data_IF_568154299803
#
_entry.id   IF_568154299803
#
_cell.length_a   1.000
_cell.length_b   1.000
_cell.length_c   1.000
_cell.angle_alpha   90.00
_cell.angle_beta   90.00
_cell.angle_gamma   90.00
#
_symmetry.space_group_name_H-M   'P 1'
#
loop_
_entity.id
_entity.type
_entity.pdbx_description
1 polymer ?
#
# COMPACT_ATOMS: atom_id res chain seq x y z
N UNK A 1 19.48 8.32 -20.03
CA UNK A 1 19.48 9.32 -19.40
C UNK A 1 17.68 9.55 -19.54
N UNK A 2 16.92 9.51 -20.81
CA UNK A 2 15.43 10.39 -20.85
C UNK A 2 14.45 9.42 -19.64
N UNK A 3 14.71 7.98 -19.79
CA UNK A 3 14.51 7.45 -18.71
C UNK A 3 14.57 7.09 -17.50
N UNK A 4 15.18 7.52 -16.99
CA UNK A 4 15.65 8.14 -15.44
C UNK A 4 15.79 9.85 -15.08
N UNK A 5 15.54 10.44 -16.29
CA UNK A 5 14.77 11.86 -15.64
C UNK A 5 13.24 11.30 -15.86
N UNK A 6 12.69 10.80 -16.46
CA UNK A 6 11.05 10.37 -16.22
C UNK A 6 10.60 10.17 -15.28
N UNK A 7 11.35 8.85 -14.65
CA UNK A 7 11.57 8.04 -13.61
C UNK A 7 11.37 9.26 -12.31
N UNK A 8 12.43 10.36 -12.25
CA UNK A 8 12.43 10.96 -11.15
C UNK A 8 11.49 11.93 -11.18
N UNK A 9 10.78 12.39 -12.25
CA UNK A 9 9.87 12.98 -12.24
C UNK A 9 8.44 12.73 -11.89
N UNK A 10 8.63 11.15 -12.10
CA UNK A 10 7.42 9.89 -11.43
C UNK A 10 7.19 10.41 -10.26
N UNK A 11 8.23 9.81 -9.18
CA UNK A 11 8.51 9.57 -8.49
C UNK A 11 8.63 10.97 -7.79
N UNK A 12 9.20 11.64 -7.79
CA UNK A 12 8.86 13.67 -7.02
C UNK A 12 6.61 13.61 -7.13
N UNK A 13 6.30 13.72 -8.09
CA UNK A 13 4.65 14.12 -8.09
C UNK A 13 4.32 12.52 -7.83
N UNK A 14 4.65 11.76 -7.70
CA UNK A 14 3.90 10.55 -6.96
C UNK A 14 4.11 10.50 -5.50
N UNK A 15 5.39 10.99 -5.16
CA UNK A 15 5.13 11.30 -3.29
C UNK A 15 4.37 12.71 -2.83
N UNK A 16 4.75 13.84 -3.51
CA UNK A 16 3.92 15.14 -3.54
C UNK A 16 2.37 14.50 -3.32
N UNK A 17 1.96 13.85 -4.59
CA UNK A 17 0.40 12.85 -4.28
C UNK A 17 0.04 12.65 -2.99
N UNK A 18 1.15 11.52 -2.75
CA UNK A 18 0.98 10.94 -1.22
C UNK A 18 0.57 11.90 -0.49
N UNK A 19 1.84 12.78 -0.14
CA UNK A 19 1.46 14.10 0.97
C UNK A 19 0.49 14.14 1.28
N UNK A 20 -0.59 14.96 -0.41
CA UNK A 20 -1.35 15.88 -0.84
C UNK A 20 -2.65 14.60 -0.08
N UNK A 21 -2.29 13.39 -0.66
CA UNK A 21 -3.41 12.34 -0.20
C UNK A 21 -4.19 11.64 0.95
N UNK A 22 -2.53 11.79 1.86
CA UNK A 22 -3.02 11.45 3.76
C UNK A 22 -2.86 12.64 4.39
N UNK A 23 -2.40 13.45 3.97
CA UNK A 23 -2.08 15.18 4.74
C UNK A 23 -3.82 16.18 4.62
N UNK A 24 -3.61 16.15 3.73
CA UNK A 24 -5.15 17.27 2.82
C UNK A 24 -6.20 16.93 3.05
N UNK A 25 -6.14 15.53 2.05
CA UNK A 25 -7.38 14.98 1.70
C UNK A 25 -7.89 14.04 2.59
N UNK A 26 -6.84 13.66 3.68
CA UNK A 26 -7.62 12.58 4.57
C UNK A 26 -7.73 11.07 4.18
N UNK A 27 -7.07 10.71 2.76
CA UNK A 27 -7.56 9.36 2.52
C UNK A 27 -6.93 8.44 3.43
N UNK A 28 -5.60 8.62 4.03
CA UNK A 28 -4.87 7.50 4.66
C UNK A 28 -5.49 7.53 5.62
N UNK A 29 -6.58 7.91 6.30
CA UNK A 29 -7.56 7.57 7.41
C UNK A 29 -8.55 7.07 7.52
N UNK A 30 -8.76 6.83 5.73
CA UNK A 30 -9.62 6.12 5.32
C UNK A 30 -10.23 5.03 6.19
N UNK A 31 -11.28 3.94 6.72
CA UNK A 31 -11.24 3.15 7.12
C UNK A 31 -10.97 2.55 8.39
N UNK A 32 -10.03 3.44 9.01
CA UNK A 32 -9.73 3.56 10.80
C UNK A 32 -10.55 3.71 11.45
N UNK A 33 -10.89 3.52 13.05
CA UNK A 33 -11.52 3.55 13.96
C UNK A 33 -11.14 3.52 14.81
N UNK A 34 -11.60 5.12 15.94
CA UNK A 34 -11.02 4.55 17.09
C UNK A 34 -11.75 3.67 17.93
N UNK A 35 -10.90 2.83 18.91
CA UNK A 35 -11.26 2.07 20.10
C UNK A 35 -12.16 2.59 20.88
N UNK A 36 -13.20 2.35 21.49
CA UNK A 36 -13.93 3.05 22.47
C UNK A 36 -13.37 3.16 24.12
N UNK A 37 -12.35 2.43 24.00
CA UNK A 37 -11.84 2.57 25.35
C UNK A 37 -9.92 1.73 24.90
N UNK A 38 -9.02 2.88 24.59
CA UNK A 38 -7.65 2.55 23.73
C UNK A 38 -6.84 1.68 25.38
N UNK A 39 -7.06 2.55 26.51
CA UNK A 39 -6.14 1.49 27.19
C UNK A 39 -6.01 0.34 27.43
N UNK A 40 -7.50 -0.16 27.77
CA UNK A 40 -8.16 -1.58 27.61
C UNK A 40 -7.61 -2.61 26.64
N UNK A 41 -7.39 -1.65 25.71
CA UNK A 41 -7.32 -2.67 24.37
C UNK A 41 -6.11 -2.75 24.27
N UNK A 42 -4.55 -1.82 24.62
CA UNK A 42 -3.65 -1.46 24.70
C UNK A 42 -2.82 -2.59 26.05
N UNK A 43 -3.97 -2.45 27.17
CA UNK A 43 -3.61 -3.59 28.10
C UNK A 43 -3.74 -4.96 28.32
N UNK A 44 -4.53 -5.02 27.38
CA UNK A 44 -4.83 -6.42 27.02
C UNK A 44 -4.51 -7.34 25.87
N UNK A 45 -4.00 -6.09 24.99
CA UNK A 45 -2.76 -6.85 23.77
C UNK A 45 -1.49 -6.90 24.42
N UNK A 46 -1.04 -6.03 25.43
CA UNK A 46 0.16 -6.28 25.90
C UNK A 46 0.21 -7.71 26.72
N UNK A 47 -0.60 -7.69 27.50
CA UNK A 47 -0.86 -8.72 28.47
C UNK A 47 -1.10 -10.25 27.50
N UNK A 48 -2.01 -10.26 26.92
CA UNK A 48 -1.69 -11.46 25.79
C UNK A 48 -0.80 -11.91 24.21
N UNK A 49 -0.01 -10.64 24.04
CA UNK A 49 0.72 -10.79 22.92
C UNK A 49 2.13 -11.32 23.75
N UNK A 50 2.40 -10.37 24.46
CA UNK A 50 3.77 -10.56 25.68
C UNK A 50 4.71 -9.57 24.83
N UNK A 51 5.90 -10.04 24.57
CA UNK A 51 7.67 -9.44 24.32
C UNK A 51 7.90 -9.41 23.08
N UNK A 52 6.81 -10.30 22.00
CA UNK A 52 7.69 -10.74 20.55
C UNK A 52 6.60 -9.23 19.57
N UNK A 53 7.52 -8.75 18.83
CA UNK A 53 7.15 -8.10 17.99
C UNK A 53 6.54 -9.60 16.78
N UNK A 54 5.50 -8.63 15.90
CA UNK A 54 5.15 -9.72 14.60
C UNK A 54 3.50 -9.08 14.35
N UNK A 55 3.08 -10.08 13.49
CA UNK A 55 1.50 -9.77 13.00
C UNK A 55 1.10 -11.19 13.76
N UNK A 56 -0.35 -10.58 14.55
CA UNK A 56 -1.01 -11.68 14.95
C UNK A 56 -1.78 -11.69 14.31
N UNK A 57 -2.89 -12.83 14.33
CA UNK A 57 -4.17 -13.33 13.85
C UNK A 57 -4.91 -13.74 14.68
N UNK A 58 -5.99 -13.26 14.73
CA UNK A 58 -7.43 -13.52 16.38
C UNK A 58 -8.28 -13.75 15.68
N UNK A 59 -9.45 -14.88 16.24
CA UNK A 59 -8.48 -15.97 16.39
C UNK A 59 -7.23 -16.84 16.02
N UNK A 60 -6.49 -17.43 17.04
CA UNK A 60 -5.64 -18.23 16.02
C UNK A 60 -5.51 -19.93 15.99
N UNK A 61 -5.10 -20.16 14.82
CA UNK A 61 -5.02 -22.00 15.05
C UNK A 61 -3.45 -22.16 14.83
N UNK A 62 -3.11 -23.00 15.33
CA UNK A 62 -1.32 -23.25 15.38
C UNK A 62 -1.00 -23.90 13.89
N UNK A 63 -0.43 -23.50 13.33
CA UNK A 63 -0.27 -24.27 11.87
C UNK A 63 0.60 -25.95 11.52
N UNK A 64 0.49 -25.89 12.93
CA UNK A 64 1.64 -27.52 13.00
C UNK A 64 0.00 -28.31 13.33
N UNK A 65 -1.16 -28.00 13.69
CA UNK A 65 -2.55 -28.57 13.95
C UNK A 65 -3.36 -28.48 13.26
N UNK A 66 -2.96 -27.38 11.92
CA UNK A 66 -3.84 -27.60 10.44
C UNK A 66 -4.21 -29.04 9.93
N UNK A 67 -3.69 -29.84 10.12
CA UNK A 67 -3.89 -31.23 10.08
C UNK A 67 -4.54 -32.07 11.07
N UNK A 68 -5.22 -31.76 12.15
CA UNK A 68 -5.93 -32.60 12.72
C UNK A 68 -7.53 -31.56 12.80
N UNK A 69 -8.20 -32.96 12.16
CA UNK A 69 -9.41 -32.22 12.05
C UNK A 69 -10.22 -32.03 13.67
N UNK A 70 -10.12 -32.21 14.67
CA UNK A 70 -10.37 -31.95 15.78
C UNK A 70 -10.04 -30.37 16.16
N UNK A 71 -9.04 -30.38 16.03
CA UNK A 71 -8.29 -28.96 16.23
C UNK A 71 -8.91 -27.55 15.49
N UNK A 72 -9.01 -28.33 13.94
CA UNK A 72 -9.67 -27.55 13.12
C UNK A 72 -11.13 -27.04 13.81
N UNK A 73 -12.27 -28.18 13.56
CA UNK A 73 -13.56 -27.85 13.88
C UNK A 73 -13.48 -27.08 15.96
N UNK A 74 -12.57 -27.00 16.42
CA UNK A 74 -12.48 -26.12 17.50
C UNK A 74 -12.32 -25.23 17.55
N UNK A 75 -10.97 -25.03 16.20
CA UNK A 75 -11.19 -23.57 15.83
C UNK A 75 -11.97 -22.39 15.57
N UNK A 76 -12.88 -23.40 14.67
CA UNK A 76 -13.58 -22.55 13.89
C UNK A 76 -15.19 -22.40 14.27
N UNK A 77 -15.06 -23.22 15.43
CA UNK A 77 -16.14 -23.08 16.88
C UNK A 77 -16.02 -21.53 17.26
N UNK A 78 -14.42 -21.66 17.76
CA UNK A 78 -14.26 -20.16 18.23
C UNK A 78 -14.23 -19.05 17.43
N UNK A 79 -13.84 -19.18 16.50
CA UNK A 79 -13.79 -18.16 15.51
C UNK A 79 -15.27 -17.64 15.16
N UNK A 80 -16.39 -18.45 14.99
CA UNK A 80 -17.92 -17.80 14.48
C UNK A 80 -17.97 -17.04 15.70
N UNK A 81 -17.38 -17.12 16.96
CA UNK A 81 -18.26 -16.76 18.43
C UNK A 81 -16.98 -15.63 19.11
N UNK A 82 -15.97 -15.48 18.23
CA UNK A 82 -15.17 -14.44 18.52
C UNK A 82 -15.11 -13.55 17.31
N UNK A 83 -14.66 -11.76 18.25
CA UNK A 83 -14.31 -10.93 17.10
C UNK A 83 -12.59 -11.58 16.41
N UNK A 84 -12.66 -11.24 14.96
CA UNK A 84 -11.76 -11.11 14.73
C UNK A 84 -10.61 -9.75 14.23
N UNK A 85 -9.44 -10.11 14.37
CA UNK A 85 -8.24 -9.12 14.50
C UNK A 85 -7.11 -9.07 13.57
N UNK A 86 -6.64 -8.40 13.04
CA UNK A 86 -5.45 -8.91 12.01
C UNK A 86 -4.43 -7.77 13.31
N UNK A 87 -3.36 -7.79 13.99
CA UNK A 87 -2.93 -6.53 14.68
C UNK A 87 -1.66 -6.95 14.27
N UNK A 88 -0.68 -5.89 13.86
CA UNK A 88 0.63 -5.41 13.68
C UNK A 88 0.88 -5.00 15.20
N UNK A 89 1.90 -5.86 16.21
CA UNK A 89 2.07 -5.32 17.12
C UNK A 89 4.24 -5.18 17.40
N UNK A 90 4.10 -4.11 18.48
CA UNK A 90 5.05 -3.46 18.77
C UNK A 90 5.29 -3.43 19.80
N UNK A 91 5.97 -4.13 20.94
CA UNK A 91 5.60 -4.23 22.44
C UNK A 91 5.82 -2.88 22.88
N UNK A 92 6.68 -2.22 22.68
CA UNK A 92 7.88 -1.05 22.76
C UNK A 92 6.98 0.11 22.22
N UNK A 93 6.31 0.00 21.11
CA UNK A 93 5.92 1.12 20.52
C UNK A 93 6.67 2.10 19.64
N UNK A 94 6.29 2.63 18.78
CA UNK A 94 7.00 3.88 18.48
C UNK A 94 6.53 5.23 18.11
N UNK A 95 7.26 6.30 18.52
CA UNK A 95 7.53 7.85 18.10
C UNK A 95 6.71 7.99 17.04
N UNK A 96 5.64 7.72 16.76
CA UNK A 96 4.56 8.20 14.82
C UNK A 96 4.71 9.71 15.47
N UNK A 97 5.38 10.53 15.63
CA UNK A 97 5.77 11.92 15.23
C UNK A 97 7.04 11.83 14.70
N UNK A 98 7.85 11.05 14.92
CA UNK A 98 8.96 10.93 13.87
C UNK A 98 8.79 10.43 12.91
N UNK A 99 8.77 11.11 11.61
CA UNK A 99 8.47 10.47 10.62
C UNK A 99 10.33 10.30 9.72
N UNK A 100 11.32 10.69 10.25
CA UNK A 100 12.67 11.11 9.98
C UNK A 100 13.05 9.31 8.98
N UNK A 101 12.63 8.50 9.11
CA UNK A 101 13.07 7.10 8.51
C UNK A 101 11.89 6.96 7.00
N UNK A 102 10.78 7.03 7.95
CA UNK A 102 9.84 6.75 7.02
C UNK A 102 9.42 7.48 5.64
N UNK A 103 9.15 8.65 5.56
CA UNK A 103 9.61 10.00 4.38
C UNK A 103 10.75 9.49 3.44
N UNK A 104 12.19 9.30 3.88
CA UNK A 104 13.00 8.96 2.86
C UNK A 104 12.68 7.66 2.51
N UNK A 105 12.18 6.58 2.72
CA UNK A 105 11.35 5.49 2.56
C UNK A 105 10.58 5.54 1.64
N UNK A 106 9.56 6.47 1.97
CA UNK A 106 8.35 6.32 1.18
C UNK A 106 8.61 7.10 -0.52
N UNK A 107 9.54 8.20 -0.45
CA UNK A 107 10.41 8.84 -1.09
C UNK A 107 10.75 7.66 -2.03
N UNK A 108 12.14 6.88 -1.70
CA UNK A 108 12.63 6.23 -2.20
C UNK A 108 12.15 4.68 -3.53
N UNK A 109 10.48 4.80 -2.21
CA UNK A 109 9.63 3.50 -2.86
C UNK A 109 9.42 4.19 -3.96
N UNK A 110 8.65 5.46 -3.97
CA UNK A 110 8.31 5.93 -5.11
C UNK A 110 8.66 6.19 -6.14
N UNK A 111 9.83 6.42 -6.00
CA UNK A 111 11.24 6.80 -7.16
C UNK A 111 11.20 5.74 -7.83
N UNK A 112 11.42 4.16 -6.88
CA UNK A 112 11.68 3.09 -7.98
C UNK A 112 11.03 2.75 -9.07
N UNK A 113 9.54 3.01 -8.01
CA UNK A 113 8.24 2.52 -8.86
C UNK A 113 8.51 3.10 -10.01
N UNK A 114 8.17 4.36 -10.12
CA UNK A 114 8.23 5.19 -11.37
C UNK A 114 9.41 5.02 -12.18
N UNK A 115 10.68 4.96 -11.63
CA UNK A 115 11.56 4.33 -12.56
C UNK A 115 11.01 3.23 -13.44
N UNK A 116 11.04 2.19 -12.49
CA UNK A 116 10.41 0.90 -13.14
C UNK A 116 9.56 0.66 -14.14
N UNK A 117 8.18 1.88 -13.83
CA UNK A 117 7.45 2.30 -15.34
C UNK A 117 7.37 3.32 -15.92
N UNK A 118 8.66 3.82 -16.05
CA UNK A 118 9.49 4.95 -16.85
C UNK A 118 10.17 3.91 -17.73
N UNK A 119 10.61 2.90 -17.51
CA UNK A 119 11.58 1.67 -18.24
C UNK A 119 10.36 1.07 -19.00
N UNK A 120 9.57 0.52 -18.63
CA UNK A 120 8.47 0.17 -19.41
C UNK A 120 7.87 1.07 -20.36
N UNK A 121 7.81 2.35 -20.20
CA UNK A 121 6.63 3.27 -20.94
C UNK A 121 7.70 3.59 -21.96
N UNK A 122 9.27 3.47 -21.91
CA UNK A 122 10.71 3.48 -22.60
C UNK A 122 10.87 2.53 -23.44
N UNK A 123 10.44 1.91 -23.51
CA UNK A 123 11.15 0.62 -23.98
C UNK A 123 10.43 0.21 -25.74
N UNK A 124 9.29 1.28 -25.56
CA UNK A 124 8.96 0.82 -27.16
C UNK A 124 8.56 2.59 -27.49
N UNK A 125 8.02 3.20 -28.89
CA UNK A 125 7.63 4.11 -29.67
C UNK A 125 5.98 4.45 -29.27
N UNK A 126 5.95 4.37 -27.52
CA UNK A 126 4.71 4.44 -27.57
C UNK A 126 4.12 5.95 -27.86
N UNK A 127 2.82 6.36 -28.02
CA UNK A 127 2.04 7.45 -27.88
C UNK A 127 1.89 7.96 -26.74
N UNK A 128 1.93 8.91 -26.32
CA UNK A 128 1.15 10.09 -25.07
C UNK A 128 0.09 9.08 -24.58
N UNK A 129 -1.02 8.97 -25.15
CA UNK A 129 -2.49 7.72 -24.63
C UNK A 129 -1.82 6.65 -24.69
N UNK A 130 -0.98 6.07 -24.97
CA UNK A 130 -0.50 4.35 -25.08
C UNK A 130 0.70 4.91 -23.20
N UNK A 131 1.43 5.41 -23.28
CA UNK A 131 2.14 5.26 -22.01
C UNK A 131 0.71 5.93 -20.75
N UNK A 132 0.51 6.52 -20.96
CA UNK A 132 -0.45 7.01 -20.02
C UNK A 132 -1.70 5.57 -19.43
N UNK A 133 -2.30 4.99 -20.25
CA UNK A 133 -3.28 3.58 -20.13
C UNK A 133 -2.21 2.44 -19.44
N UNK A 134 -0.71 2.59 -20.20
CA UNK A 134 0.36 1.76 -19.22
C UNK A 134 -0.01 2.42 -17.64
N UNK A 135 0.43 3.53 -17.29
CA UNK A 135 0.20 3.65 -16.13
C UNK A 135 -0.85 3.44 -15.25
N UNK A 136 -1.79 3.79 -15.63
CA UNK A 136 -3.18 3.58 -15.25
C UNK A 136 -3.44 1.50 -15.14
N UNK A 137 -3.17 1.46 -15.91
CA UNK A 137 -3.09 -0.35 -15.91
C UNK A 137 -2.45 -1.38 -14.91
N UNK A 138 -0.86 -0.10 -14.70
CA UNK A 138 -0.13 -0.34 -13.59
C UNK A 138 -0.80 -0.37 -12.22
N UNK A 139 -1.26 1.11 -12.04
CA UNK A 139 -2.08 1.52 -10.88
C UNK A 139 -3.02 0.39 -10.70
N UNK A 140 -4.15 -0.05 -11.61
CA UNK A 140 -5.07 -1.14 -11.28
C UNK A 140 -4.19 -2.49 -10.88
N UNK A 141 -3.43 -2.81 -11.51
CA UNK A 141 -2.03 -3.95 -11.05
C UNK A 141 -2.25 -4.24 -9.93
N UNK A 142 -0.89 -3.23 -9.39
CA UNK A 142 -1.33 -3.33 -8.05
C UNK A 142 -1.69 -3.32 -6.86
N UNK A 143 -3.25 -2.33 -7.71
CA UNK A 143 -4.10 -2.48 -6.51
C UNK A 143 -4.58 -3.86 -6.55
N UNK A 144 -5.25 -4.65 -7.32
CA UNK A 144 -5.49 -5.74 -7.66
C UNK A 144 -4.60 -6.78 -7.11
N UNK A 145 -3.43 -6.62 -7.12
CA UNK A 145 -2.62 -7.60 -6.55
C UNK A 145 -2.20 -7.74 -5.35
N UNK A 146 -2.35 -6.47 -4.50
CA UNK A 146 -1.86 -5.94 -3.31
C UNK A 146 -2.68 -5.76 -2.31
N UNK A 147 -3.74 -4.66 -2.76
CA UNK A 147 -5.11 -4.29 -1.64
C UNK A 147 -6.09 -5.45 -2.03
N UNK A 148 -6.37 -5.72 -3.07
CA UNK A 148 -7.54 -7.05 -3.35
C UNK A 148 -7.57 -8.29 -2.57
N UNK A 149 -6.25 -8.42 -2.41
CA UNK A 149 -5.91 -10.04 -1.30
C UNK A 149 -5.93 -9.76 0.35
N UNK A 150 -5.56 -8.26 0.48
CA UNK A 150 -5.81 -7.87 1.99
C UNK A 150 -7.54 -7.34 1.89
N UNK A 151 -8.25 -7.34 1.27
CA UNK A 151 -9.35 -7.06 1.53
C UNK A 151 -10.06 -8.02 1.93
N UNK A 152 -10.00 -8.99 0.82
CA UNK A 152 -10.55 -11.23 0.39
C UNK A 152 -9.70 -12.04 1.62
N UNK A 153 -8.60 -11.99 2.03
CA UNK A 153 -7.98 -12.86 2.90
C UNK A 153 -7.74 -12.44 4.68
N UNK A 154 -7.48 -10.99 4.70
CA UNK A 154 -7.69 -10.57 6.10
C UNK A 154 -8.72 -9.83 6.46
N UNK A 155 -9.51 -9.37 6.11
CA UNK A 155 -10.52 -8.61 6.10
C UNK A 155 -10.48 -7.27 6.13
N UNK A 156 -9.54 -6.67 5.42
CA UNK A 156 -9.09 -5.03 5.15
C UNK A 156 -11.09 -4.83 5.02
N UNK A 157 -11.17 -3.44 5.56
CA UNK A 157 -12.62 -2.59 5.25
C UNK A 157 -12.64 -2.25 3.86
N UNK A 158 -13.74 -2.09 3.15
CA UNK A 158 -14.19 -2.22 1.58
C UNK A 158 -13.64 -0.76 1.19
N UNK A 159 -14.06 0.59 2.30
CA UNK A 159 -13.67 1.90 2.36
C UNK A 159 -12.04 1.89 2.03
N UNK A 160 -11.71 1.17 3.17
CA UNK A 160 -10.06 1.44 2.93
C UNK A 160 -9.38 0.96 1.93
N UNK A 161 -10.19 -0.48 1.13
CA UNK A 161 -9.53 -1.10 0.09
C UNK A 161 -9.73 0.20 -1.55
N UNK A 162 -10.93 0.44 -1.53
CA UNK A 162 -11.63 1.72 -1.96
C UNK A 162 -10.85 3.28 -2.54
N UNK A 163 -10.46 3.65 -1.08
CA UNK A 163 -9.43 4.94 -1.33
C UNK A 163 -8.08 4.16 -1.63
N UNK A 164 -7.68 2.83 -1.45
CA UNK A 164 -6.34 2.72 -1.93
C UNK A 164 -6.45 2.73 -3.57
N UNK A 165 -7.73 2.24 -3.86
CA UNK A 165 -7.60 2.58 -5.43
C UNK A 165 -7.29 3.70 -5.83
N UNK A 166 -8.14 4.63 -5.51
CA UNK A 166 -8.57 5.99 -5.73
C UNK A 166 -7.22 6.94 -5.64
N UNK A 167 -6.38 6.46 -4.72
CA UNK A 167 -4.81 7.28 -4.75
C UNK A 167 -3.75 6.15 -5.53
N UNK A 168 -3.94 4.95 -5.73
CA UNK A 168 -3.11 4.71 -6.80
C UNK A 168 -3.45 5.51 -8.06
N UNK A 169 -4.85 5.27 -8.50
CA UNK A 169 -4.97 5.98 -10.13
C UNK A 169 -4.97 7.83 -9.86
N UNK A 170 -5.36 7.81 -8.88
CA UNK A 170 -4.99 9.60 -9.40
C UNK A 170 -3.56 9.87 -9.21
N UNK A 171 -2.64 9.23 -8.84
CA UNK A 171 -1.14 9.15 -8.44
C UNK A 171 -0.47 8.85 -9.41
N UNK A 172 -0.77 7.81 -9.94
CA UNK A 172 -0.33 7.46 -11.31
C UNK A 172 -0.77 8.12 -12.73
N UNK A 173 -2.56 8.62 -12.52
CA UNK A 173 -2.28 9.67 -13.61
C UNK A 173 -1.51 10.33 -13.42
N UNK A 174 -1.56 11.38 -12.56
CA UNK A 174 -0.47 12.88 -12.44
C UNK A 174 0.43 12.65 -12.95
N UNK A 175 1.80 11.62 -12.20
CA UNK A 175 2.96 11.00 -12.30
C UNK A 175 2.79 10.15 -13.99
N UNK A 176 2.16 9.43 -14.47
CA UNK A 176 2.70 8.71 -15.21
C UNK A 176 1.99 9.74 -16.45
N UNK A 177 1.25 10.88 -16.40
CA UNK A 177 1.10 12.08 -17.17
C UNK A 177 2.48 12.58 -17.81
N UNK A 178 3.07 13.26 -16.50
CA UNK A 178 4.35 14.08 -16.43
C UNK A 178 5.46 13.23 -17.48
N UNK A 179 5.51 11.95 -16.73
CA UNK A 179 6.46 10.85 -17.12
C UNK A 179 6.05 10.56 -19.25
N UNK A 180 4.74 10.39 -19.72
CA UNK A 180 4.72 10.08 -20.98
C UNK A 180 4.66 11.38 -21.77
N UNK A 181 4.75 13.05 -21.42
CA UNK A 181 5.12 14.08 -21.59
C UNK A 181 6.65 14.15 -21.96
N UNK A 182 7.41 13.83 -21.04
CA UNK A 182 8.67 14.09 -21.01
C UNK A 182 9.14 12.67 -21.46
N UNK A 183 8.91 11.65 -21.88
CA UNK A 183 9.58 10.82 -22.74
C UNK A 183 9.05 11.25 -24.07
N UNK A 184 8.17 11.50 -24.71
CA UNK A 184 7.46 11.92 -26.06
C UNK A 184 8.01 13.14 -26.53
N UNK A 185 8.62 14.03 -25.48
CA UNK A 185 9.70 15.75 -25.91
C UNK A 185 10.84 15.36 -26.08
N UNK A 186 11.17 14.10 -25.29
CA UNK A 186 12.98 13.82 -25.54
C UNK A 186 12.96 13.07 -26.99
N UNK A 187 12.11 11.88 -27.24
CA UNK A 187 12.00 11.47 -28.41
C UNK A 187 12.03 11.84 -29.73
N UNK A 188 11.13 13.27 -29.68
CA UNK A 188 11.07 14.56 -31.03
C UNK A 188 12.18 15.28 -31.02
N UNK A 189 13.37 15.37 -29.54
CA UNK A 189 14.42 15.79 -30.20
C UNK A 189 15.10 15.16 -29.98
N UNK A 190 15.34 13.78 -30.15
CA UNK A 190 16.42 12.54 -30.77
C UNK A 190 16.33 12.52 -32.22
N UNK A 191 15.18 12.80 -33.06
CA UNK A 191 14.55 12.64 -34.28
C UNK A 191 14.83 13.54 -35.10
N UNK A 192 15.28 14.95 -34.80
CA UNK A 192 15.58 15.96 -35.49
C UNK A 192 17.34 16.45 -35.34
#
# INVERSE_FOLDING_TARGET
>A
MRVLIAGLIGGILMFLWGVAAHMALGLGNTGFRLPADENVVLASLHQGLGEQAGIYVLPSLDPKKMNDPAEVIAYSQKAIRSPYAWVVYLPQGDDMTRMQQQIPRQWASDTLSALALAFVMGVAALSFRQRLAVALAAAVFAWLSLSVPYWNWYRFPLDFTLAALAEQLVGWLIAGAAMAWWLGRSERRLAR
#
